data_IF_293114926099
#
_entry.id   IF_293114926099
#
_cell.length_a   1.000
_cell.length_b   1.000
_cell.length_c   1.000
_cell.angle_alpha   90.00
_cell.angle_beta   90.00
_cell.angle_gamma   90.00
#
_symmetry.space_group_name_H-M   'P 1'
#
loop_
_entity.id
_entity.type
_entity.pdbx_description
1 polymer ?
#
# COMPACT_ATOMS: atom_id res chain seq x y z
N UNK A 1 2.75 -0.09 -7.29
CA UNK A 1 4.29 0.81 -7.77
C UNK A 1 4.01 2.32 -6.64
N UNK A 2 3.21 2.86 -6.81
CA UNK A 2 2.95 4.09 -6.30
C UNK A 2 2.59 3.84 -4.78
N UNK A 3 2.23 2.49 -4.01
CA UNK A 3 2.53 2.43 -2.63
C UNK A 3 3.53 2.21 -2.49
N UNK A 4 3.99 1.12 -3.31
CA UNK A 4 5.85 0.73 -2.67
C UNK A 4 6.95 1.83 -2.64
N UNK A 5 6.69 2.65 -3.57
CA UNK A 5 7.50 4.06 -3.62
C UNK A 5 7.40 5.00 -2.43
N UNK A 6 6.02 5.40 -2.26
CA UNK A 6 5.42 6.19 -0.92
C UNK A 6 5.70 5.44 0.19
N UNK A 7 5.56 4.11 0.82
CA UNK A 7 6.27 3.47 1.61
C UNK A 7 7.64 3.60 1.84
N UNK A 8 8.66 3.33 0.78
CA UNK A 8 9.74 3.64 1.04
C UNK A 8 10.46 4.82 1.07
N UNK A 9 9.43 5.81 0.35
CA UNK A 9 9.98 7.54 1.19
C UNK A 9 9.62 7.94 2.44
N UNK A 10 8.36 7.39 3.03
CA UNK A 10 7.70 7.68 4.29
C UNK A 10 8.58 6.75 5.69
N UNK A 11 9.41 5.55 5.11
CA UNK A 11 10.33 4.54 5.94
C UNK A 11 11.26 5.57 6.03
N UNK A 12 12.33 6.33 5.31
CA UNK A 12 13.45 6.59 5.24
C UNK A 12 13.42 8.08 5.39
N UNK A 13 12.06 8.43 5.22
CA UNK A 13 11.88 9.80 6.50
C UNK A 13 11.89 9.71 7.92
N UNK A 14 11.09 8.61 8.28
CA UNK A 14 10.91 7.46 9.92
C UNK A 14 12.20 7.57 10.03
N UNK A 15 12.92 6.58 9.30
CA UNK A 15 14.61 5.98 9.65
C UNK A 15 15.42 7.51 10.27
N UNK A 16 15.43 9.15 9.40
CA UNK A 16 15.75 10.15 9.92
C UNK A 16 15.20 11.08 11.06
N UNK A 17 14.28 10.37 11.88
CA UNK A 17 13.27 11.71 12.48
C UNK A 17 13.11 12.64 11.89
N UNK A 18 12.41 12.71 10.89
CA UNK A 18 12.01 13.98 10.53
C UNK A 18 10.78 13.49 10.33
N UNK A 19 9.64 15.07 9.90
CA UNK A 19 8.11 15.09 9.71
C UNK A 19 7.82 14.38 8.79
N UNK A 20 6.73 14.05 8.83
CA UNK A 20 6.15 13.49 7.28
C UNK A 20 5.59 14.68 6.06
N UNK A 21 5.82 16.19 6.98
CA UNK A 21 5.74 17.05 5.87
C UNK A 21 6.72 17.51 4.64
N UNK A 22 8.15 17.36 5.53
CA UNK A 22 9.37 17.25 4.99
C UNK A 22 9.44 16.25 2.99
N UNK A 23 8.38 15.21 3.36
CA UNK A 23 7.73 14.28 1.96
C UNK A 23 7.30 15.49 1.05
N UNK A 24 6.07 15.91 1.64
CA UNK A 24 5.29 17.12 0.66
C UNK A 24 5.54 18.23 0.39
N UNK A 25 6.75 18.99 1.36
CA UNK A 25 7.09 20.27 1.24
C UNK A 25 8.51 20.13 0.50
N UNK A 26 8.98 19.29 0.66
CA UNK A 26 10.68 19.23 0.27
C UNK A 26 10.72 17.65 -1.07
N UNK A 27 10.81 16.89 -0.57
CA UNK A 27 11.01 15.70 -0.89
C UNK A 27 10.11 15.68 -2.75
N UNK A 28 9.31 15.92 -2.79
CA UNK A 28 7.71 16.11 -3.62
C UNK A 28 8.31 17.06 -4.98
N UNK A 29 8.67 18.37 -4.30
CA UNK A 29 8.93 19.01 -5.68
C UNK A 29 10.15 18.61 -5.98
N UNK A 30 11.48 18.53 -5.28
CA UNK A 30 12.76 17.90 -5.72
C UNK A 30 12.84 17.09 -6.65
N UNK A 31 12.03 16.11 -6.04
CA UNK A 31 11.80 14.87 -7.76
C UNK A 31 11.82 15.22 -8.45
N UNK A 32 10.04 16.16 -8.84
CA UNK A 32 9.29 16.71 -9.52
C UNK A 32 10.16 17.18 -10.43
N UNK A 33 10.94 18.35 -10.12
CA UNK A 33 12.13 19.47 -10.99
C UNK A 33 13.07 18.51 -11.42
N UNK A 34 13.87 17.14 -10.93
CA UNK A 34 14.54 15.63 -11.29
C UNK A 34 14.13 15.62 -12.49
N UNK A 35 12.55 14.66 -12.30
CA UNK A 35 11.88 14.36 -13.49
C UNK A 35 11.95 15.04 -14.73
N UNK A 36 11.23 16.11 -14.45
CA UNK A 36 11.25 16.97 -15.65
C UNK A 36 12.25 17.37 -16.21
N UNK A 37 13.54 18.01 -15.37
CA UNK A 37 14.59 18.10 -16.23
C UNK A 37 15.33 17.22 -16.76
N UNK A 38 15.70 15.59 -15.99
CA UNK A 38 16.20 14.82 -16.87
C UNK A 38 15.45 14.04 -17.80
N UNK A 39 14.13 13.73 -17.61
CA UNK A 39 13.12 13.09 -18.46
C UNK A 39 11.88 14.02 -19.37
N UNK A 40 11.42 13.97 -19.12
CA UNK A 40 9.52 15.11 -19.39
C UNK A 40 8.85 15.40 -18.58
N UNK A 41 7.88 15.90 -18.97
CA UNK A 41 7.02 16.76 -17.85
C UNK A 41 5.82 15.19 -17.97
N UNK A 42 5.92 14.55 -18.39
CA UNK A 42 5.20 13.25 -18.41
C UNK A 42 5.19 12.11 -17.39
N UNK A 43 6.92 12.31 -16.86
CA UNK A 43 7.48 11.38 -16.12
C UNK A 43 7.31 12.31 -14.85
N UNK A 44 7.13 13.63 -14.68
CA UNK A 44 7.19 14.57 -13.51
C UNK A 44 5.67 14.39 -13.50
N UNK A 45 4.93 14.22 -14.07
CA UNK A 45 3.27 14.22 -13.57
C UNK A 45 2.83 12.22 -13.12
N UNK A 46 3.91 11.58 -13.14
CA UNK A 46 3.61 10.45 -12.29
C UNK A 46 3.66 10.58 -10.81
N UNK A 47 4.32 11.37 -10.26
CA UNK A 47 4.77 11.57 -9.55
C UNK A 47 3.48 12.08 -8.55
N UNK A 48 2.42 12.83 -9.14
CA UNK A 48 1.87 13.37 -8.82
C UNK A 48 0.67 11.95 -8.19
N UNK A 49 0.43 10.82 -8.50
CA UNK A 49 0.17 9.67 -8.65
C UNK A 49 0.29 8.78 -6.86
N UNK A 50 1.95 9.63 -6.15
CA UNK A 50 2.51 8.98 -5.23
C UNK A 50 1.63 9.48 -3.99
N UNK A 51 1.03 8.78 -3.07
CA UNK A 51 0.05 9.32 -2.17
C UNK A 51 1.68 9.57 -0.69
N UNK A 52 2.18 11.11 -0.04
CA UNK A 52 2.93 10.85 0.39
C UNK A 52 2.39 11.12 1.60
N UNK A 53 1.26 11.54 1.62
CA UNK A 53 0.55 11.93 2.64
C UNK A 53 0.32 10.86 3.43
N UNK A 54 0.75 11.11 5.37
CA UNK A 54 0.29 10.17 6.30
C UNK A 54 -1.23 9.93 6.03
N UNK A 55 -1.80 10.75 6.51
CA UNK A 55 -3.49 9.96 6.09
C UNK A 55 -4.16 9.11 4.87
N UNK A 56 -3.32 9.42 4.12
CA UNK A 56 -3.89 8.69 2.49
C UNK A 56 -2.76 7.47 2.79
N UNK A 57 -1.66 7.09 3.62
CA UNK A 57 -0.89 5.69 3.49
C UNK A 57 -1.30 5.17 4.60
N UNK A 58 -1.41 6.09 5.83
CA UNK A 58 -2.60 4.61 6.81
C UNK A 58 -3.53 4.45 6.65
N UNK A 59 -4.33 4.84 5.81
CA UNK A 59 -5.81 4.06 5.60
C UNK A 59 -5.12 3.18 4.17
N UNK A 60 -4.20 3.13 3.49
CA UNK A 60 -4.06 2.20 2.75
C UNK A 60 -3.64 0.81 3.11
N UNK A 61 -2.48 1.42 4.17
CA UNK A 61 -2.00 -0.11 4.52
C UNK A 61 -3.36 -0.74 5.63
N UNK A 62 -3.80 0.24 6.40
CA UNK A 62 -5.36 -0.77 7.21
C UNK A 62 -6.18 -0.78 6.23
N UNK A 63 -6.22 -0.74 5.06
CA UNK A 63 -7.09 -1.56 3.89
C UNK A 63 -6.23 -2.80 3.71
N UNK A 64 -5.46 -2.84 3.04
CA UNK A 64 -4.60 -4.26 2.67
C UNK A 64 -4.91 -4.65 4.12
N UNK A 65 -4.41 -4.50 5.18
CA UNK A 65 -4.20 -5.49 6.56
C UNK A 65 -5.90 -5.96 6.58
N UNK A 66 -6.88 -5.48 6.74
CA UNK A 66 -7.89 -5.69 6.65
C UNK A 66 -8.47 -6.87 5.36
N UNK A 67 -7.69 -6.30 3.87
CA UNK A 67 -7.71 -7.31 3.26
C UNK A 67 -7.01 -8.77 3.40
N UNK A 68 -6.09 -8.53 3.81
CA UNK A 68 -5.55 -9.50 4.19
C UNK A 68 -5.86 -10.70 5.24
N UNK A 69 -6.47 -10.00 6.43
CA UNK A 69 -7.48 -10.57 7.59
C UNK A 69 -8.89 -10.84 6.62
N UNK A 70 -9.72 -10.58 5.90
CA UNK A 70 -10.46 -11.03 5.10
C UNK A 70 -10.25 -12.01 4.32
N UNK A 71 -9.29 -12.15 3.46
CA UNK A 71 -8.77 -13.91 2.66
C UNK A 71 -8.10 -14.29 3.60
N UNK A 72 -7.56 -14.49 4.82
CA UNK A 72 -7.75 -15.53 5.66
C UNK A 72 -8.82 -16.10 6.58
N UNK A 73 -9.84 -15.11 7.02
CA UNK A 73 -11.03 -16.00 7.35
C UNK A 73 -12.13 -16.57 6.33
N UNK A 74 -11.87 -15.91 5.07
CA UNK A 74 -12.13 -16.65 3.80
C UNK A 74 -11.73 -17.96 3.37
N UNK A 75 -10.47 -18.09 3.96
CA UNK A 75 -10.03 -19.42 3.56
C UNK A 75 -10.38 -20.15 4.47
N UNK A 76 -10.58 -19.66 6.16
CA UNK A 76 -10.29 -20.91 7.05
C UNK A 76 -12.19 -21.05 6.95
N UNK A 77 -12.80 -20.88 6.36
CA UNK A 77 -14.54 -20.86 6.45
C UNK A 77 -14.51 -21.80 5.05
N UNK A 78 -13.72 -21.75 3.94
CA UNK A 78 -13.43 -22.45 3.46
C UNK A 78 -13.15 -24.01 3.17
N UNK A 79 -12.27 -23.90 4.14
CA UNK A 79 -11.88 -25.07 4.83
C UNK A 79 -12.88 -26.18 5.43
N UNK A 80 -13.36 -25.35 6.53
CA UNK A 80 -13.90 -26.09 7.57
C UNK A 80 -15.51 -26.56 6.82
N UNK A 81 -15.66 -25.73 5.67
CA UNK A 81 -17.12 -25.95 5.16
C UNK A 81 -16.65 -27.11 3.76
N UNK A 82 -15.88 -27.12 3.98
CA UNK A 82 -15.08 -28.89 2.95
C UNK A 82 -15.05 -29.78 3.73
N UNK A 83 -14.37 -29.51 4.63
CA UNK A 83 -14.45 -30.85 5.88
C UNK A 83 -15.35 -31.68 6.36
N UNK A 84 -16.63 -30.53 6.88
CA UNK A 84 -18.29 -30.70 6.92
C UNK A 84 -18.75 -31.59 5.74
N UNK A 85 -18.50 -30.89 4.42
CA UNK A 85 -18.76 -31.94 3.39
C UNK A 85 -18.62 -32.96 3.33
N UNK A 86 -16.99 -33.38 3.75
CA UNK A 86 -16.33 -34.80 3.60
C UNK A 86 -17.08 -35.64 4.45
N UNK A 87 -17.33 -35.11 5.77
CA UNK A 87 -17.55 -35.99 6.36
C UNK A 87 -18.93 -36.33 7.07
N UNK A 88 -20.01 -35.87 6.27
CA UNK A 88 -21.40 -35.79 6.01
C UNK A 88 -22.01 -37.73 5.59
N UNK A 89 -22.88 -38.36 6.67
CA UNK A 89 -23.00 -39.32 6.32
C UNK A 89 -23.35 -40.01 4.76
N UNK A 90 -22.93 -41.04 4.41
CA UNK A 90 -23.52 -41.31 2.97
C UNK A 90 -24.57 -42.38 3.14
N UNK A 91 -25.94 -41.38 2.71
CA UNK A 91 -27.07 -42.02 2.40
C UNK A 91 -26.91 -43.39 2.09
N UNK A 92 -27.41 -44.40 2.63
CA UNK A 92 -27.30 -46.01 1.94
C UNK A 92 -28.14 -46.10 1.39
#
# INVERSE_FOLDING_TARGET
MALMASYLVNYRIGQAGEAHTVAENLIKPCVKDIMECMFDEKAAKLLDTIPLSNDTISRKIRDLAENVKATLISRIKSIKFRFKWMNQPKLK
#
